data_IF_518927606584
#
_entry.id   IF_518927606584
#
_cell.length_a   1.000
_cell.length_b   1.000
_cell.length_c   1.000
_cell.angle_alpha   90.00
_cell.angle_beta   90.00
_cell.angle_gamma   90.00
#
_symmetry.space_group_name_H-M   'P 1'
#
loop_
_entity.id
_entity.type
_entity.pdbx_description
1 polymer ?
#
# COMPACT_ATOMS: atom_id res chain seq x y z
N UNK A 1 -7.09 15.41 -4.73
CA UNK A 1 -5.18 15.56 -5.40
C UNK A 1 -4.69 16.28 -4.65
N UNK A 2 -5.66 17.06 -4.16
CA UNK A 2 -5.27 18.59 -3.44
C UNK A 2 -3.57 18.15 -2.62
N UNK A 3 -3.61 17.28 -2.26
CA UNK A 3 -2.26 16.78 -1.46
C UNK A 3 -0.96 16.55 -2.29
N UNK A 4 -1.41 16.37 -3.59
CA UNK A 4 -0.08 16.24 -4.67
C UNK A 4 0.31 18.07 -4.95
N UNK A 5 -0.70 18.45 -5.49
CA UNK A 5 -0.82 20.21 -5.32
C UNK A 5 -0.48 21.17 -4.51
N UNK A 6 -0.62 20.73 -2.98
CA UNK A 6 -0.06 21.51 -1.55
C UNK A 6 1.01 21.25 -1.46
N UNK A 7 2.35 20.11 -2.38
CA UNK A 7 3.53 19.67 -2.19
C UNK A 7 4.23 19.85 -3.29
N UNK A 8 4.85 20.99 -3.74
CA UNK A 8 5.62 21.59 -4.47
C UNK A 8 6.74 20.40 -5.05
N UNK A 9 7.29 19.81 -3.85
CA UNK A 9 8.54 18.74 -3.91
C UNK A 9 8.17 17.42 -4.48
N UNK A 10 6.85 17.44 -4.00
CA UNK A 10 6.38 15.90 -4.34
C UNK A 10 6.36 15.70 -6.02
N UNK A 11 6.87 14.47 -6.17
CA UNK A 11 7.21 14.17 -7.81
C UNK A 11 5.88 13.43 -8.17
N UNK A 12 5.47 12.37 -7.37
CA UNK A 12 3.93 11.73 -7.57
C UNK A 12 3.43 11.49 -6.10
N UNK A 13 2.07 10.80 -6.84
CA UNK A 13 1.13 10.49 -5.57
C UNK A 13 0.75 9.04 -6.18
N UNK A 14 0.39 8.19 -5.69
CA UNK A 14 -0.07 6.82 -5.98
C UNK A 14 -0.99 6.64 -5.28
N UNK A 15 -1.75 5.60 -5.46
CA UNK A 15 -3.07 4.66 -4.62
C UNK A 15 -2.48 3.71 -3.39
N UNK A 16 -3.24 3.97 -2.19
CA UNK A 16 -3.10 2.70 -1.27
C UNK A 16 -3.88 2.11 -0.19
N UNK A 17 -4.49 0.62 -0.46
CA UNK A 17 -4.78 0.40 0.98
C UNK A 17 -4.50 0.10 2.77
N UNK A 18 -4.65 0.23 3.48
CA UNK A 18 -4.06 0.03 5.11
C UNK A 18 -3.82 -1.35 5.06
N UNK A 19 -2.47 -1.59 5.00
CA UNK A 19 -1.80 -3.11 4.80
C UNK A 19 -2.45 -4.21 6.01
N UNK A 20 -3.08 -4.95 5.47
CA UNK A 20 -3.72 -6.24 6.31
C UNK A 20 -2.68 -6.83 7.15
N UNK A 21 -1.66 -7.13 6.74
CA UNK A 21 -0.13 -7.71 6.90
C UNK A 21 0.97 -6.73 7.48
N UNK A 22 1.25 -6.45 8.89
CA UNK A 22 2.64 -5.63 9.19
C UNK A 22 3.83 -6.22 9.39
N UNK A 23 5.22 -5.63 8.59
CA UNK A 23 6.37 -6.23 9.03
C UNK A 23 6.98 -6.07 9.98
N UNK A 24 6.45 -5.36 10.99
CA UNK A 24 6.94 -5.12 12.32
C UNK A 24 6.01 -6.24 13.28
N UNK A 25 5.27 -7.29 13.23
CA UNK A 25 4.45 -8.34 13.79
C UNK A 25 4.79 -9.56 13.27
N UNK A 26 4.23 -9.52 12.12
CA UNK A 26 3.08 -10.69 11.18
C UNK A 26 3.55 -10.95 10.15
N UNK A 27 4.54 -10.59 9.55
CA UNK A 27 5.53 -10.86 7.98
C UNK A 27 6.68 -11.16 8.48
N UNK A 28 7.38 -12.04 8.41
CA UNK A 28 8.38 -13.01 8.77
C UNK A 28 9.59 -13.46 7.13
N UNK A 29 11.19 -12.97 7.44
CA UNK A 29 11.67 -13.70 6.20
C UNK A 29 12.37 -14.09 6.64
N UNK A 30 13.51 -14.95 6.15
CA UNK A 30 14.47 -15.90 6.08
C UNK A 30 15.54 -14.74 7.14
N UNK A 31 16.26 -15.19 8.09
CA UNK A 31 17.40 -14.46 8.40
C UNK A 31 18.74 -15.05 7.37
N UNK A 32 19.42 -14.37 6.74
CA UNK A 32 20.70 -14.29 6.27
C UNK A 32 21.88 -15.49 6.96
N UNK A 33 21.55 -15.13 8.56
CA UNK A 33 22.54 -15.56 9.19
C UNK A 33 22.62 -17.23 9.94
N UNK A 34 21.41 -17.96 9.71
CA UNK A 34 21.53 -19.15 10.42
C UNK A 34 20.02 -19.99 10.06
N UNK A 35 19.31 -19.74 9.19
CA UNK A 35 18.55 -20.65 8.57
C UNK A 35 16.87 -20.37 9.21
N UNK A 36 17.18 -19.74 10.25
CA UNK A 36 15.89 -19.41 10.82
C UNK A 36 15.17 -18.03 10.87
N UNK A 37 13.74 -18.02 11.07
CA UNK A 37 12.99 -17.13 10.47
C UNK A 37 12.79 -15.67 11.35
N UNK A 38 12.75 -14.71 10.78
CA UNK A 38 13.00 -13.51 11.32
C UNK A 38 11.37 -12.18 10.87
N UNK A 39 11.21 -11.38 12.09
CA UNK A 39 10.12 -10.43 11.29
C UNK A 39 10.91 -9.31 10.59
N UNK A 40 10.15 -9.23 9.65
CA UNK A 40 10.83 -8.36 8.41
C UNK A 40 11.39 -7.08 8.81
N UNK A 41 10.85 -6.50 9.58
CA UNK A 41 11.32 -4.95 10.04
C UNK A 41 10.98 -5.23 12.03
N UNK A 42 12.40 -4.32 12.68
CA UNK A 42 11.97 -4.51 14.21
C UNK A 42 11.83 -3.40 14.62
N UNK A 43 11.00 -2.95 15.47
CA UNK A 43 10.83 -1.92 16.34
C UNK A 43 11.75 -1.75 17.24
N UNK A 44 11.95 -0.20 17.06
CA UNK A 44 12.64 0.38 18.08
C UNK A 44 12.71 0.72 19.81
N UNK A 45 13.60 0.00 20.53
CA UNK A 45 12.92 -0.58 21.78
C UNK A 45 11.53 0.50 22.47
N UNK A 46 10.49 -0.18 23.10
CA UNK A 46 9.32 0.51 23.77
C UNK A 46 8.25 0.77 23.01
N UNK A 47 8.38 0.46 21.79
CA UNK A 47 6.65 -0.20 21.12
C UNK A 47 6.29 -1.70 21.24
N UNK A 48 5.48 -1.84 22.28
CA UNK A 48 4.87 -3.59 21.88
C UNK A 48 3.51 -3.73 21.67
N UNK A 49 2.87 -2.72 20.71
CA UNK A 49 1.55 -2.68 20.09
C UNK A 49 1.51 -2.01 18.81
N UNK A 50 0.88 -2.84 18.50
CA UNK A 50 0.67 -3.16 16.57
C UNK A 50 -0.28 -1.53 16.26
N UNK A 51 -0.75 -0.67 17.50
CA UNK A 51 -1.18 0.95 17.49
C UNK A 51 -0.50 1.47 17.72
N UNK A 52 0.78 1.05 17.86
CA UNK A 52 1.97 2.14 18.13
C UNK A 52 3.19 2.08 17.16
N UNK A 53 2.74 1.08 16.30
CA UNK A 53 3.68 0.76 15.82
C UNK A 53 3.50 1.82 13.88
N UNK A 54 4.35 2.03 13.15
CA UNK A 54 4.32 2.78 12.03
C UNK A 54 3.36 2.06 11.06
N UNK A 55 2.16 3.13 10.64
CA UNK A 55 1.40 2.73 9.64
C UNK A 55 2.16 2.07 8.74
N UNK A 56 1.72 1.03 8.22
CA UNK A 56 2.27 0.67 7.09
C UNK A 56 0.52 0.38 5.91
N UNK A 57 1.16 0.87 4.57
CA UNK A 57 0.32 0.28 3.32
C UNK A 57 0.55 -0.02 2.10
N UNK A 58 -0.53 -1.01 1.60
CA UNK A 58 -0.08 -2.15 0.59
C UNK A 58 -0.83 -0.96 -0.35
N UNK A 59 0.12 -0.90 -1.71
CA UNK A 59 -0.15 -0.77 -2.98
C UNK A 59 -1.13 -1.21 -3.47
N UNK A 60 -2.31 -0.65 -4.00
CA UNK A 60 -3.03 -1.14 -4.89
C UNK A 60 -3.72 -1.16 -5.66
N UNK A 61 -2.47 0.13 -6.56
CA UNK A 61 -2.41 0.03 -8.17
C UNK A 61 -3.64 0.71 -8.53
N UNK A 62 -4.02 1.37 -7.81
CA UNK A 62 -5.75 1.99 -9.02
C UNK A 62 -5.43 2.93 -9.91
N UNK A 63 -4.39 4.03 -9.08
CA UNK A 63 -3.66 4.79 -10.25
C UNK A 63 -2.75 5.45 -9.41
N UNK A 64 -1.96 5.96 -10.19
CA UNK A 64 -0.51 6.44 -10.50
C UNK A 64 -0.82 8.10 -11.10
N UNK A 65 -0.35 9.16 -10.59
CA UNK A 65 -0.07 10.26 -11.32
C UNK A 65 1.38 11.45 -10.82
N UNK A 66 2.24 11.28 -11.65
CA UNK A 66 3.22 11.70 -12.23
C UNK A 66 3.27 13.14 -12.70
N UNK A 67 4.43 14.14 -12.17
CA UNK A 67 4.71 15.28 -12.46
C UNK A 67 6.08 15.05 -13.80
N UNK A 68 5.78 15.78 -14.31
CA UNK A 68 7.06 15.89 -15.58
C UNK A 68 8.48 15.72 -14.85
N UNK A 69 8.38 16.50 -13.32
CA UNK A 69 10.14 16.37 -13.27
C UNK A 69 10.21 15.30 -12.79
N UNK A 70 9.28 14.37 -12.63
CA UNK A 70 9.72 12.59 -12.05
C UNK A 70 10.64 11.79 -13.53
N UNK A 71 10.03 12.36 -14.80
CA UNK A 71 10.52 11.83 -16.04
C UNK A 71 11.54 12.58 -16.27
N UNK A 72 11.50 13.89 -16.07
CA UNK A 72 12.99 14.65 -16.04
C UNK A 72 14.17 14.22 -15.82
N UNK A 73 13.90 14.03 -14.19
CA UNK A 73 15.10 12.93 -13.43
C UNK A 73 15.12 11.97 -14.05
N UNK A 74 14.90 11.28 -14.92
CA UNK A 74 15.18 9.85 -15.25
C UNK A 74 14.79 8.56 -14.35
N UNK A 75 14.06 8.97 -13.05
CA UNK A 75 13.79 7.83 -12.05
C UNK A 75 12.90 6.48 -12.67
N UNK A 76 13.46 5.55 -12.15
CA UNK A 76 12.84 4.76 -12.69
C UNK A 76 11.96 3.83 -11.05
N UNK A 77 10.79 3.08 -11.11
CA UNK A 77 10.13 2.59 -10.51
C UNK A 77 9.27 3.97 -9.95
N UNK A 78 7.76 3.31 -9.49
CA UNK A 78 6.91 4.25 -8.73
C UNK A 78 7.25 5.12 -7.49
N UNK A 79 8.03 4.33 -6.74
CA UNK A 79 8.08 4.77 -5.51
C UNK A 79 9.56 5.77 -4.98
N UNK A 80 9.79 7.03 -5.03
CA UNK A 80 10.99 7.77 -4.66
C UNK A 80 10.53 8.44 -3.10
N UNK A 81 12.15 8.92 -2.48
CA UNK A 81 12.10 9.71 -1.80
C UNK A 81 11.08 10.74 -1.62
N UNK A 82 10.60 10.78 -2.70
CA UNK A 82 9.14 12.01 -2.86
C UNK A 82 8.25 12.04 -3.55
N UNK A 83 7.54 10.71 -2.88
CA UNK A 83 6.29 10.26 -3.27
C UNK A 83 5.66 10.60 -2.12
N UNK A 84 4.27 10.89 -2.52
CA UNK A 84 3.14 10.53 -1.81
C UNK A 84 2.00 9.26 -1.84
N UNK A 85 1.07 8.76 -1.05
CA UNK A 85 0.12 8.46 -0.77
C UNK A 85 -1.18 8.90 -1.06
N UNK A 86 -1.98 8.16 -1.18
CA UNK A 86 -3.23 8.51 -1.29
C UNK A 86 -4.17 7.24 -0.94
N UNK A 87 -5.04 6.81 0.45
CA UNK A 87 -5.50 5.81 1.39
C UNK A 87 -6.75 6.08 0.99
N UNK A 88 -6.85 5.10 -0.18
CA UNK A 88 -8.43 4.63 -0.43
C UNK A 88 -9.18 3.55 1.20
N UNK A 89 -10.46 4.27 1.15
CA UNK A 89 -10.96 3.82 2.32
C UNK A 89 -11.87 2.33 1.93
N UNK A 90 -11.70 1.96 0.84
CA UNK A 90 -12.70 1.35 0.48
C UNK A 90 -11.74 -0.23 -0.03
N UNK A 91 -12.40 -1.77 -0.02
CA UNK A 91 -11.69 -2.50 -0.37
C UNK A 91 -10.67 -2.69 -1.72
N UNK A 92 -10.20 -2.67 -2.15
CA UNK A 92 -8.92 -3.07 -3.13
C UNK A 92 -8.10 -4.01 -3.10
N UNK A 93 -8.63 -5.07 -4.29
CA UNK A 93 -7.69 -6.26 -4.99
C UNK A 93 -7.63 -6.16 -5.96
N UNK A 94 -6.48 -6.78 -6.69
CA UNK A 94 -6.40 -7.15 -8.03
C UNK A 94 -6.88 -8.14 -8.69
N UNK A 95 -7.62 -8.53 -9.44
CA UNK A 95 -8.53 -9.65 -10.82
C UNK A 95 -7.50 -10.32 -11.09
N UNK A 96 -6.67 -10.80 -10.36
CA UNK A 96 -5.19 -11.49 -10.96
C UNK A 96 -5.38 -13.17 -11.76
N UNK A 97 -6.41 -13.96 -10.54
CA UNK A 97 -6.71 -15.38 -11.07
C UNK A 97 -8.35 -15.41 -11.05
N UNK A 98 -9.05 -16.42 -11.24
CA UNK A 98 -10.24 -16.76 -11.19
C UNK A 98 -10.97 -16.46 -10.16
N UNK A 99 -10.55 -17.34 -8.96
CA UNK A 99 -11.33 -16.93 -7.79
C UNK A 99 -11.52 -15.25 -7.41
N UNK A 100 -10.65 -14.18 -7.65
CA UNK A 100 -10.74 -13.25 -7.31
C UNK A 100 -11.65 -12.53 -8.24
N UNK A 101 -12.33 -13.01 -9.08
CA UNK A 101 -13.24 -12.69 -9.96
C UNK A 101 -14.86 -13.29 -9.10
N UNK A 102 -14.53 -14.50 -8.66
CA UNK A 102 -15.57 -15.36 -8.12
C UNK A 102 -16.05 -14.60 -6.42
N UNK A 103 -14.96 -13.91 -5.95
CA UNK A 103 -15.01 -12.71 -4.59
C UNK A 103 -15.47 -11.41 -5.45
N UNK A 104 -14.97 -11.08 -6.50
CA UNK A 104 -15.81 -9.88 -6.42
C UNK A 104 -17.17 -9.96 -6.59
N UNK A 105 -17.82 -11.10 -7.80
CA UNK A 105 -18.95 -11.06 -7.68
C UNK A 105 -19.74 -11.63 -6.50
N UNK A 106 -19.19 -11.98 -5.56
CA UNK A 106 -20.08 -12.73 -4.40
C UNK A 106 -20.48 -11.20 -3.76
N UNK A 107 -18.86 -10.00 -3.50
CA UNK A 107 -19.19 -8.79 -2.76
C UNK A 107 -20.58 -7.87 -3.64
N UNK A 108 -20.32 -8.18 -5.27
CA UNK A 108 -21.80 -7.34 -5.67
C UNK A 108 -23.22 -7.71 -5.14
N UNK A 109 -23.35 -9.26 -5.60
CA UNK A 109 -24.74 -9.97 -5.47
C UNK A 109 -24.90 -9.63 -3.91
N UNK A 110 -23.86 -9.63 -2.91
CA UNK A 110 -24.58 -9.54 -1.62
C UNK A 110 -24.30 -8.20 -0.97
N UNK A 111 -24.06 -7.12 -1.96
CA UNK A 111 -24.17 -5.92 -1.91
C UNK A 111 -23.15 -5.46 -0.50
N UNK A 112 -21.85 -6.42 -0.23
CA UNK A 112 -21.11 -6.08 0.49
C UNK A 112 -19.50 -4.84 0.55
N UNK A 113 -20.09 -4.31 -1.03
CA UNK A 113 -19.44 -3.10 -1.27
C UNK A 113 -19.85 -1.94 -0.85
N UNK A 114 -19.07 -1.61 0.19
CA UNK A 114 -19.32 0.06 0.99
C UNK A 114 -19.26 1.03 0.20
N UNK A 115 -19.54 0.67 -1.26
CA UNK A 115 -20.08 2.26 -2.14
C UNK A 115 -20.68 1.84 -2.81
N UNK A 116 -21.56 2.78 -3.49
CA UNK A 116 -22.61 2.38 -4.72
C UNK A 116 -21.43 2.92 -5.95
N UNK A 117 -22.18 0.87 -6.63
CA UNK A 117 -21.48 1.49 -7.93
C UNK A 117 -22.83 2.33 -8.88
N UNK A 118 -22.14 3.34 -9.47
CA UNK A 118 -23.06 4.47 -10.26
C UNK A 118 -24.30 3.32 -11.50
#
# INVERSE_FOLDING_TARGET
>A
FDILQKDSNALNIFSVGLAEKNPYFNMVEESADNGYFKVCKKLHDGINSRQEAPKVYAMNASFYFYRKAFFDAGLIGAITERSLIFEMEHECFDLDQPRDFEYLDYLITNKKLDFNML
#
